data_IF_892894161429
#
_entry.id   IF_892894161429
#
_cell.length_a   1.000
_cell.length_b   1.000
_cell.length_c   1.000
_cell.angle_alpha   90.00
_cell.angle_beta   90.00
_cell.angle_gamma   90.00
#
_symmetry.space_group_name_H-M   'P 1'
#
loop_
_entity.id
_entity.type
_entity.pdbx_description
1 polymer ?
#
# COMPACT_ATOMS: atom_id res chain seq x y z
N UNK A 1 1.70 8.93 -17.88
CA UNK A 1 2.21 8.15 -17.31
C UNK A 1 2.23 7.34 -15.95
N UNK A 2 2.69 6.43 -15.73
CA UNK A 2 2.00 4.97 -15.54
C UNK A 2 3.17 4.40 -13.51
N UNK A 3 2.54 4.58 -12.52
CA UNK A 3 2.90 4.74 -11.20
C UNK A 3 2.69 3.50 -10.68
N UNK A 4 3.57 2.49 -10.18
CA UNK A 4 3.64 1.28 -9.32
C UNK A 4 3.64 1.62 -7.95
N UNK A 5 3.04 1.26 -6.71
CA UNK A 5 3.63 2.01 -5.78
C UNK A 5 3.80 0.07 -5.06
N UNK A 6 4.92 -0.51 -4.85
CA UNK A 6 4.35 -1.59 -4.10
C UNK A 6 5.21 -0.90 -2.34
N UNK A 7 3.94 -0.96 -1.72
CA UNK A 7 4.48 -0.58 -0.33
C UNK A 7 4.28 -1.92 0.75
N UNK A 8 4.86 -1.27 2.00
CA UNK A 8 5.30 -2.45 2.99
C UNK A 8 4.92 -1.05 4.50
N UNK A 9 4.75 -1.88 5.39
CA UNK A 9 4.13 -0.68 7.11
C UNK A 9 4.98 -0.19 8.10
N UNK A 10 6.33 -0.97 8.09
CA UNK A 10 7.45 -1.24 8.80
C UNK A 10 7.80 0.42 8.80
N UNK A 11 8.41 0.64 7.90
CA UNK A 11 8.82 1.70 7.20
C UNK A 11 7.88 3.29 7.21
N UNK A 12 6.72 3.19 7.56
CA UNK A 12 5.78 4.34 7.71
C UNK A 12 5.94 4.91 8.81
N UNK A 13 5.83 6.14 8.44
CA UNK A 13 6.03 7.38 9.41
C UNK A 13 4.82 7.43 10.57
N UNK A 14 5.63 7.22 11.78
CA UNK A 14 4.83 7.08 13.06
C UNK A 14 4.58 5.96 13.37
N UNK A 15 4.73 4.54 12.69
CA UNK A 15 5.09 3.51 12.90
C UNK A 15 6.89 3.01 14.05
N UNK A 16 6.61 2.90 15.21
CA UNK A 16 8.05 2.84 16.64
C UNK A 16 7.79 1.71 16.78
N UNK A 17 6.57 0.80 16.65
CA UNK A 17 6.50 -0.59 17.50
C UNK A 17 5.81 -1.80 16.54
N UNK A 18 6.46 -2.97 16.87
CA UNK A 18 5.95 -4.18 16.29
C UNK A 18 4.47 -4.59 16.38
N UNK A 19 3.76 -3.46 17.50
CA UNK A 19 2.32 -3.96 18.12
C UNK A 19 1.62 -3.44 16.93
N UNK A 20 2.10 -2.09 15.95
CA UNK A 20 1.38 -1.23 15.31
C UNK A 20 1.18 -2.41 13.60
N UNK A 21 2.04 -2.92 13.47
CA UNK A 21 1.91 -3.74 12.48
C UNK A 21 2.10 -5.08 12.26
N UNK A 22 1.78 -5.98 13.43
CA UNK A 22 1.26 -7.40 13.17
C UNK A 22 0.14 -7.71 13.22
N UNK A 23 -0.95 -8.26 12.61
CA UNK A 23 -2.48 -8.38 12.70
C UNK A 23 -2.63 -8.75 14.00
N UNK A 24 -4.00 -8.47 14.49
CA UNK A 24 -4.42 -8.93 15.87
C UNK A 24 -4.18 -8.26 16.59
N UNK A 25 -2.81 -7.41 16.62
CA UNK A 25 -2.20 -6.95 18.01
C UNK A 25 -3.24 -5.61 18.08
N UNK A 26 -3.36 -4.86 19.59
CA UNK A 26 -3.79 -3.85 19.98
C UNK A 26 -3.80 -2.22 19.17
N UNK A 27 -2.58 -2.57 18.57
CA UNK A 27 -2.36 -0.94 17.57
C UNK A 27 -2.06 -1.08 16.50
N UNK A 28 -2.52 -2.15 15.89
CA UNK A 28 -2.66 -2.91 14.29
C UNK A 28 -3.42 -1.85 13.75
N UNK A 29 -4.88 -1.65 14.09
CA UNK A 29 -5.49 -0.31 13.28
C UNK A 29 -5.26 0.58 12.88
N UNK A 30 -4.46 1.30 14.44
CA UNK A 30 -3.78 2.72 14.22
C UNK A 30 -2.78 2.58 13.09
N UNK A 31 -2.29 1.80 13.12
CA UNK A 31 -0.56 1.21 12.08
C UNK A 31 -1.29 1.57 10.64
N UNK A 32 -2.55 0.55 10.42
CA UNK A 32 -3.43 0.54 9.16
C UNK A 32 -3.71 1.84 8.39
N UNK A 33 -4.60 2.41 9.45
CA UNK A 33 -4.92 4.28 9.31
C UNK A 33 -3.47 4.94 8.76
N UNK A 34 -2.45 5.03 9.81
CA UNK A 34 -1.33 5.11 9.01
C UNK A 34 -0.52 5.04 7.55
N UNK A 35 -0.36 3.59 7.24
CA UNK A 35 -0.15 3.07 6.25
C UNK A 35 -0.77 3.47 5.20
N UNK A 36 -2.12 3.59 5.24
CA UNK A 36 -3.12 3.87 4.19
C UNK A 36 -3.00 5.19 3.93
N UNK A 37 -2.83 6.64 4.77
CA UNK A 37 -3.06 7.71 4.70
C UNK A 37 -1.27 8.09 3.99
N UNK A 38 -0.49 7.51 4.53
CA UNK A 38 0.97 7.52 4.02
C UNK A 38 1.19 7.06 2.32
N UNK A 39 0.16 6.39 1.90
CA UNK A 39 0.16 5.62 0.55
C UNK A 39 -0.34 6.23 -0.08
N UNK A 40 -1.44 6.94 0.29
CA UNK A 40 -2.91 8.15 -0.40
C UNK A 40 -1.66 9.00 -0.83
N UNK A 41 -0.55 9.50 0.04
CA UNK A 41 -0.36 11.03 0.12
C UNK A 41 0.92 10.79 -0.96
N UNK A 42 1.44 9.55 -1.21
CA UNK A 42 2.17 9.36 -2.55
C UNK A 42 1.46 9.04 -3.74
N UNK A 43 0.29 8.40 -3.58
CA UNK A 43 -0.74 8.78 -4.61
C UNK A 43 -1.15 10.45 -4.93
N UNK A 44 -1.39 11.02 -4.09
CA UNK A 44 -1.67 12.47 -4.59
C UNK A 44 -0.45 13.25 -5.16
N UNK A 45 0.71 12.88 -4.46
CA UNK A 45 1.97 13.51 -4.75
C UNK A 45 2.52 12.80 -6.12
N UNK A 46 1.96 11.64 -6.90
CA UNK A 46 1.91 10.72 -8.06
C UNK A 46 0.94 11.44 -9.14
N UNK A 47 -0.17 11.65 -8.55
CA UNK A 47 -1.28 12.66 -9.95
C UNK A 47 -0.65 14.28 -10.12
N UNK A 48 -0.50 14.65 -8.74
CA UNK A 48 0.23 16.13 -9.14
C UNK A 48 1.06 15.93 -9.97
N UNK A 49 1.70 15.11 -10.02
CA UNK A 49 2.69 15.26 -11.23
C UNK A 49 2.44 14.67 -12.57
N UNK A 50 1.17 14.14 -12.69
CA UNK A 50 0.73 14.26 -14.21
C UNK A 50 0.12 12.84 -14.09
N UNK A 51 0.71 11.80 -13.64
CA UNK A 51 0.13 10.45 -13.27
C UNK A 51 -0.81 9.96 -13.86
N UNK A 52 -1.15 9.23 -14.51
CA UNK A 52 -2.79 8.70 -15.25
C UNK A 52 -3.34 7.18 -14.79
N UNK A 53 -2.45 6.57 -14.19
CA UNK A 53 -2.60 5.03 -14.22
C UNK A 53 -1.68 5.39 -12.68
N UNK A 54 -1.91 4.71 -11.35
CA UNK A 54 -1.56 4.62 -10.18
C UNK A 54 -2.32 3.65 -9.45
N UNK A 55 -1.48 2.64 -9.32
CA UNK A 55 -1.57 0.99 -8.77
C UNK A 55 -1.06 0.97 -7.48
N UNK A 56 -1.19 0.96 -6.42
CA UNK A 56 -1.15 0.96 -5.00
C UNK A 56 -1.34 -1.09 -4.70
N UNK A 57 0.08 -1.41 -4.29
CA UNK A 57 -0.24 -3.20 -3.77
C UNK A 57 0.15 -2.73 -2.21
N UNK A 58 -0.46 -3.70 -1.35
CA UNK A 58 -0.12 -3.95 0.07
C UNK A 58 0.86 -5.12 -0.20
N UNK A 59 1.62 -4.78 0.28
CA UNK A 59 3.08 -5.87 0.24
C UNK A 59 3.28 -6.66 1.77
N UNK A 60 2.48 -5.82 2.59
CA UNK A 60 3.02 -5.61 4.21
C UNK A 60 2.18 -7.22 4.81
N UNK A 61 3.13 -8.26 5.66
CA UNK A 61 3.13 -9.65 5.37
C UNK A 61 2.58 -9.67 7.17
N UNK A 62 1.41 -8.78 7.69
CA UNK A 62 0.82 -8.92 9.11
C UNK A 62 0.58 -10.21 9.82
N UNK A 63 0.88 -10.92 9.51
CA UNK A 63 0.55 -12.54 9.81
C UNK A 63 -1.22 -12.60 10.08
N UNK A 64 -1.07 -14.40 9.70
CA UNK A 64 -2.53 -15.32 9.35
C UNK A 64 -3.31 -14.31 8.41
N UNK A 65 -5.06 -13.75 8.61
CA UNK A 65 -5.76 -13.31 7.66
C UNK A 65 -5.49 -11.64 7.38
N UNK A 66 -4.64 -11.27 8.25
CA UNK A 66 -3.91 -9.29 7.64
C UNK A 66 -2.78 -9.87 6.70
N UNK A 67 -1.85 -10.79 6.53
CA UNK A 67 -1.26 -10.57 5.70
C UNK A 67 -1.46 -10.06 4.46
N UNK A 68 -0.79 -9.29 3.49
CA UNK A 68 -1.14 -8.43 2.54
C UNK A 68 -2.26 -7.83 2.53
N UNK A 69 -3.23 -7.58 3.36
CA UNK A 69 -4.17 -7.17 3.75
C UNK A 69 -4.28 -5.79 4.48
N UNK A 70 -3.72 -5.04 4.97
CA UNK A 70 -3.08 -4.23 5.66
C UNK A 70 -4.31 -2.62 5.10
N UNK A 71 -4.37 -2.46 3.94
CA UNK A 71 -5.12 -1.02 3.77
C UNK A 71 -6.08 -0.92 3.99
N UNK A 72 -7.07 0.12 4.60
CA UNK A 72 -8.12 -0.17 4.80
C UNK A 72 -8.77 0.71 3.91
N UNK A 73 -9.90 -0.07 3.20
CA UNK A 73 -10.41 0.28 1.76
C UNK A 73 -11.53 1.78 1.57
N UNK A 74 -11.63 1.79 2.72
CA UNK A 74 -12.94 2.98 2.97
C UNK A 74 -11.74 4.58 2.89
N UNK A 75 -10.62 4.48 3.48
CA UNK A 75 -9.65 5.58 2.99
C UNK A 75 -8.66 5.65 2.24
N UNK A 76 -8.72 4.60 1.13
CA UNK A 76 -8.23 4.86 0.03
C UNK A 76 -8.41 5.82 -1.28
N UNK A 77 -7.43 6.36 -1.55
CA UNK A 77 -7.33 7.69 -2.38
C UNK A 77 -7.97 7.37 -3.75
N UNK A 78 -8.96 7.65 -3.95
CA UNK A 78 -9.86 7.28 -5.52
C UNK A 78 -9.21 7.20 -6.76
N UNK A 79 -8.15 8.29 -6.50
CA UNK A 79 -7.62 8.43 -7.78
C UNK A 79 -6.56 7.39 -8.44
N UNK A 80 -6.47 6.03 -7.40
CA UNK A 80 -5.78 4.82 -7.48
C UNK A 80 -6.52 3.63 -7.57
N UNK A 81 -6.41 2.61 -8.35
CA UNK A 81 -5.97 0.95 -7.77
C UNK A 81 -5.43 0.49 -6.42
N UNK A 82 -6.55 -0.12 -5.99
CA UNK A 82 -4.87 -1.19 -5.17
C UNK A 82 -5.73 -2.53 -5.25
N UNK A 83 -4.16 -3.23 -4.74
CA UNK A 83 -4.56 -4.54 -4.64
C UNK A 83 -3.58 -4.89 -3.45
N UNK A 84 -4.76 -6.10 -2.95
CA UNK A 84 -4.32 -7.10 -1.50
C UNK A 84 -4.17 -8.27 -1.70
N UNK A 85 -3.90 -9.24 -1.03
CA UNK A 85 -3.90 -10.60 -0.96
C UNK A 85 -3.31 -11.40 -1.95
N UNK A 86 -2.15 -10.66 -2.64
CA UNK A 86 -0.96 -10.90 -3.18
C UNK A 86 0.26 -10.72 -2.76
N UNK A 87 0.48 -12.06 -2.56
CA UNK A 87 1.75 -12.28 -1.56
C UNK A 87 3.21 -11.49 -2.45
N UNK A 88 4.15 -11.35 -1.77
CA UNK A 88 5.70 -10.45 -2.24
C UNK A 88 6.18 -11.02 -3.66
N UNK A 89 5.67 -9.66 -4.34
CA UNK A 89 6.37 -10.10 -5.94
C UNK A 89 5.66 -10.58 -6.55
N UNK A 90 3.97 -10.94 -6.67
CA UNK A 90 3.05 -11.33 -7.17
C UNK A 90 1.92 -10.69 -8.06
N UNK A 91 2.25 -10.06 -7.93
CA UNK A 91 1.03 -8.67 -8.64
C UNK A 91 2.59 -8.26 -9.70
N UNK A 92 2.73 -8.52 -11.17
CA UNK A 92 3.05 -8.42 -11.73
C UNK A 92 2.65 -8.09 -13.36
N UNK A 93 1.10 -7.69 -13.14
CA UNK A 93 0.18 -6.96 -14.36
C UNK A 93 0.42 -6.12 -14.82
N UNK A 94 1.30 -4.87 -14.26
CA UNK A 94 1.07 -3.65 -14.70
C UNK A 94 2.75 -3.41 -15.32
N UNK A 95 4.20 -4.48 -14.76
CA UNK A 95 5.35 -4.51 -15.01
C UNK A 95 5.02 -5.34 -16.59
N UNK A 96 4.45 -6.75 -17.07
CA UNK A 96 4.33 -7.30 -17.90
C UNK A 96 3.63 -6.44 -18.80
N UNK A 97 3.52 -5.52 -18.94
CA UNK A 97 2.73 -4.15 -19.86
C UNK A 97 4.18 -3.62 -20.59
N UNK A 98 5.37 -3.36 -19.67
CA UNK A 98 6.00 -3.12 -20.13
C UNK A 98 6.32 -1.28 -19.44
N UNK A 99 7.56 -1.01 -19.10
CA UNK A 99 6.96 0.74 -18.91
C UNK A 99 8.35 1.03 -20.86
N UNK A 100 7.89 2.62 -20.18
CA UNK A 100 8.63 3.65 -20.93
C UNK A 100 9.54 4.20 -20.76
N UNK A 101 10.88 4.20 -22.03
CA UNK A 101 12.13 4.99 -21.23
C UNK A 101 12.10 6.06 -21.48
#
# INVERSE_FOLDING_TARGET
>A
MRVLIMSDMEGVSGIVTWSQVTGGHQMYEEGRRLYTEEINAAVRGAKRAGATEIVAVDCHGAGQDWSFNSFVPELLDPDCEWVAHHAWSRYTDMLETGCDA
#
